data_IF_094753097399
#
_entry.id   IF_094753097399
#
_cell.length_a   1.000
_cell.length_b   1.000
_cell.length_c   1.000
_cell.angle_alpha   90.00
_cell.angle_beta   90.00
_cell.angle_gamma   90.00
#
_symmetry.space_group_name_H-M   'P 1'
#
loop_
_entity.id
_entity.type
_entity.pdbx_description
1 polymer ?
#
# COMPACT_ATOMS: atom_id res chain seq x y z
N UNK A 1 -8.75 -10.39 10.42
CA UNK A 1 -7.96 -11.48 9.15
C UNK A 1 -7.47 -10.17 8.36
N UNK A 2 -6.07 -9.60 8.00
CA UNK A 2 -5.60 -8.70 6.99
C UNK A 2 -5.57 -9.59 5.04
N UNK A 3 -5.76 -8.74 4.21
CA UNK A 3 -5.87 -9.66 3.15
C UNK A 3 -4.69 -8.94 2.18
N UNK A 4 -3.89 -10.21 1.52
CA UNK A 4 -2.91 -9.75 0.82
C UNK A 4 -3.53 -10.00 -0.47
N UNK A 5 -3.31 -8.60 -1.31
CA UNK A 5 -3.58 -8.66 -2.71
C UNK A 5 -1.87 -8.17 -3.26
N UNK A 6 -2.06 -9.07 -4.58
CA UNK A 6 -1.06 -9.06 -4.89
C UNK A 6 -1.28 -8.26 -6.60
N UNK A 7 -0.24 -7.20 -7.23
CA UNK A 7 -0.73 -6.35 -8.04
C UNK A 7 0.40 -6.41 -9.13
N UNK A 8 -0.24 -7.12 -9.91
CA UNK A 8 0.83 -7.10 -11.60
C UNK A 8 0.36 -5.86 -12.16
N UNK A 9 1.48 -5.04 -12.43
CA UNK A 9 1.35 -4.08 -13.07
C UNK A 9 2.27 -2.91 -12.76
N UNK A 10 2.44 -1.83 -12.77
CA UNK A 10 3.12 -0.37 -12.95
C UNK A 10 3.73 -0.17 -11.15
N UNK A 11 3.20 -0.84 -10.22
CA UNK A 11 4.28 -1.56 -8.62
C UNK A 11 4.74 -2.62 -8.95
N UNK A 12 5.42 -2.93 -10.41
CA UNK A 12 6.51 -3.97 -10.46
C UNK A 12 7.01 -4.95 -9.76
N UNK A 13 5.62 -5.99 -8.71
CA UNK A 13 6.24 -6.64 -8.02
C UNK A 13 6.02 -6.35 -6.08
N UNK A 14 5.39 -5.20 -6.50
CA UNK A 14 5.28 -4.55 -5.03
C UNK A 14 3.79 -6.00 -4.74
N UNK A 15 3.91 -6.09 -3.01
CA UNK A 15 2.58 -6.68 -2.49
C UNK A 15 2.37 -5.49 -1.76
N UNK A 16 1.03 -5.61 -1.78
CA UNK A 16 0.34 -4.51 -0.82
C UNK A 16 -0.78 -5.80 0.60
N UNK A 17 -0.64 -5.32 0.98
CA UNK A 17 -1.33 -5.47 2.66
C UNK A 17 -2.37 -4.38 2.99
N UNK A 18 -3.47 -5.22 3.22
CA UNK A 18 -4.52 -4.11 2.97
C UNK A 18 -4.81 -4.31 4.85
N UNK A 19 -4.64 -2.92 5.51
CA UNK A 19 -4.99 -2.93 7.17
C UNK A 19 -6.32 -1.57 7.26
N UNK A 20 -6.55 -2.06 8.46
CA UNK A 20 -7.76 -0.88 8.86
C UNK A 20 -6.82 0.36 8.99
N UNK A 21 -7.61 1.65 8.79
CA UNK A 21 -7.47 3.09 9.26
C UNK A 21 -7.30 2.75 10.93
N UNK A 22 -6.09 3.38 11.43
CA UNK A 22 -5.56 3.35 12.83
C UNK A 22 -4.88 2.41 13.26
N UNK A 23 -4.06 1.47 12.22
CA UNK A 23 -3.54 0.55 12.34
C UNK A 23 -1.75 1.14 12.20
N UNK A 24 -1.18 0.58 13.11
CA UNK A 24 0.91 1.32 13.94
C UNK A 24 1.40 0.50 12.71
N UNK A 25 2.15 0.82 12.02
CA UNK A 25 3.43 -0.25 11.39
C UNK A 25 4.66 0.27 11.48
N UNK A 26 5.37 -0.45 12.39
CA UNK A 26 6.93 -0.37 12.90
C UNK A 26 7.46 -0.73 12.05
N UNK A 27 8.76 0.01 11.59
CA UNK A 27 10.06 -0.62 11.10
C UNK A 27 11.05 -1.02 12.28
N UNK A 28 11.57 -2.03 12.61
CA UNK A 28 11.83 -2.42 13.29
C UNK A 28 13.56 -2.49 13.26
N UNK A 29 14.06 -1.99 12.14
CA UNK A 29 15.27 -1.65 11.34
C UNK A 29 15.96 -0.36 11.62
N UNK A 30 15.02 0.75 11.68
CA UNK A 30 14.44 1.91 12.49
C UNK A 30 13.92 2.53 13.69
N UNK A 31 13.28 1.96 14.21
CA UNK A 31 12.28 2.24 15.28
C UNK A 31 11.23 2.99 14.83
N UNK A 32 11.16 3.52 13.39
CA UNK A 32 9.83 4.59 13.11
C UNK A 32 8.75 3.67 12.95
N UNK A 33 7.58 4.49 13.77
CA UNK A 33 6.53 3.85 13.18
C UNK A 33 5.57 4.99 12.85
N UNK A 34 4.74 4.03 11.54
CA UNK A 34 3.72 4.74 10.82
C UNK A 34 2.15 4.48 11.23
N UNK A 35 1.47 5.30 11.35
CA UNK A 35 -0.13 5.48 11.21
C UNK A 35 -0.29 5.26 9.91
N UNK A 36 -1.11 4.27 9.32
CA UNK A 36 -2.09 3.62 8.44
C UNK A 36 -3.23 4.47 8.14
N UNK A 37 -3.08 5.49 7.70
CA UNK A 37 -4.73 6.37 7.27
C UNK A 37 -5.06 5.86 6.09
N UNK A 38 -6.54 6.27 5.56
CA UNK A 38 -7.14 6.91 4.14
C UNK A 38 -5.78 7.71 3.18
N UNK A 39 -5.32 8.27 3.90
CA UNK A 39 -4.08 9.08 2.87
C UNK A 39 -2.64 8.94 3.27
N UNK A 40 -2.41 7.67 4.39
CA UNK A 40 -1.16 7.02 4.70
C UNK A 40 -0.59 5.69 4.41
N UNK A 41 0.59 5.82 3.79
CA UNK A 41 0.59 4.40 3.35
C UNK A 41 2.16 4.21 4.51
N UNK A 42 2.78 2.93 4.51
CA UNK A 42 3.62 2.86 5.10
C UNK A 42 4.58 1.40 3.94
N UNK A 43 5.86 1.98 3.54
CA UNK A 43 6.66 0.61 2.41
C UNK A 43 8.02 0.24 3.37
N UNK A 44 7.85 -1.27 3.21
CA UNK A 44 9.12 -1.69 3.79
C UNK A 44 9.33 -3.02 2.93
N UNK A 45 10.23 -2.81 2.29
CA UNK A 45 11.20 -3.34 1.24
C UNK A 45 9.97 -3.17 -0.15
N UNK A 46 9.62 -4.70 -0.65
CA UNK A 46 8.59 -4.89 -1.49
C UNK A 46 7.28 -4.81 -1.21
N UNK A 47 6.76 -4.45 -0.11
CA UNK A 47 5.97 -4.77 0.53
C UNK A 47 5.14 -3.00 0.81
N UNK A 48 3.76 -2.68 0.46
CA UNK A 48 3.00 -1.30 0.81
C UNK A 48 1.79 -2.12 2.08
N UNK A 49 1.80 -1.31 3.11
CA UNK A 49 0.95 -1.53 4.11
C UNK A 49 -0.17 0.08 3.75
N UNK A 50 -1.51 -0.05 3.32
CA UNK A 50 -2.15 0.67 3.34
C UNK A 50 -3.72 0.37 3.71
N UNK A 51 -4.86 1.07 3.79
CA UNK A 51 -6.20 1.21 3.51
C UNK A 51 -6.57 0.55 2.11
N UNK A 52 -7.71 -0.13 2.38
CA UNK A 52 -8.53 -0.35 1.01
C UNK A 52 -8.91 0.90 0.36
N UNK A 53 -9.04 1.54 0.76
CA UNK A 53 -9.77 2.92 0.48
C UNK A 53 -8.50 3.54 -0.28
N UNK A 54 -7.31 3.27 0.24
CA UNK A 54 -6.49 4.21 -0.81
C UNK A 54 -5.79 3.04 -1.60
N UNK A 55 -5.57 1.69 -1.36
CA UNK A 55 -5.41 1.07 -2.55
C UNK A 55 -6.50 0.45 -3.97
N UNK A 56 -7.62 1.15 -3.38
CA UNK A 56 -8.78 1.54 -4.72
C UNK A 56 -7.77 3.05 -5.91
N UNK A 57 -7.82 4.04 -4.89
CA UNK A 57 -7.17 5.05 -5.30
C UNK A 57 -5.71 4.91 -6.30
N UNK A 58 -5.12 4.09 -5.47
CA UNK A 58 -3.85 3.78 -6.07
C UNK A 58 -4.02 2.85 -7.39
N UNK A 59 -5.15 1.74 -7.50
CA UNK A 59 -5.81 0.90 -8.82
C UNK A 59 -6.01 2.24 -9.70
N UNK A 60 -6.90 3.06 -9.57
CA UNK A 60 -7.40 3.82 -10.10
C UNK A 60 -6.30 4.90 -11.02
N UNK A 61 -5.32 5.45 -9.95
CA UNK A 61 -4.34 6.25 -10.32
C UNK A 61 -3.62 5.50 -11.83
N UNK A 62 -2.93 3.80 -11.57
CA UNK A 62 -2.23 3.25 -11.92
C UNK A 62 -2.70 2.95 -13.51
N UNK A 63 -4.25 2.51 -13.24
CA UNK A 63 -5.02 2.04 -14.67
C UNK A 63 -5.14 3.28 -15.91
N UNK A 64 -4.91 4.74 -15.08
CA UNK A 64 -5.07 5.41 -15.83
C UNK A 64 -3.41 6.37 -16.42
N UNK A 65 -2.79 5.97 -15.98
CA UNK A 65 -1.08 6.10 -16.52
C UNK A 65 -0.92 4.93 -17.55
N UNK A 66 -1.92 3.70 -17.76
CA UNK A 66 -1.16 2.83 -18.54
C UNK A 66 -2.02 3.19 -19.82
N UNK A 67 -3.42 3.82 -20.40
CA UNK A 67 -3.71 4.50 -20.88
C UNK A 67 -3.49 5.63 -21.84
N UNK A 68 -1.89 6.11 -21.42
CA UNK A 68 -1.62 7.73 -22.02
C UNK A 68 -0.46 7.37 -22.53
N UNK A 69 0.08 6.03 -22.75
CA UNK A 69 1.85 5.58 -23.01
C UNK A 69 1.40 4.58 -24.29
#
# INVERSE_FOLDING_TARGET
MSEVATYAGPLRGMHVYLVPSGTTVMDERSGESIEITNNSVAIKGNVIWCTAAFAEKLRAAVLRETQDG
#
